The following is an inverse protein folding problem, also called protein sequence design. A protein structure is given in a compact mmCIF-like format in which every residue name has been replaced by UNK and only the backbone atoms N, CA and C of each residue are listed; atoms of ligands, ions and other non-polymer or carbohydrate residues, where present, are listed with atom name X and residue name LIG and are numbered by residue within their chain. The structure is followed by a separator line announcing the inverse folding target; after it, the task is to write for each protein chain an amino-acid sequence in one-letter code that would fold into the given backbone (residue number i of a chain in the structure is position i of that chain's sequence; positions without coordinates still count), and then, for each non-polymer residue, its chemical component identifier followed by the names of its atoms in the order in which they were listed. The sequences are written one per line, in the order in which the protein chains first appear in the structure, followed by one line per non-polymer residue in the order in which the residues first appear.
data_IF_911871581270
#
_entry.id   IF_911871581270
#
_cell.length_a   1.000
_cell.length_b   1.000
_cell.length_c   1.000
_cell.angle_alpha   90.00
_cell.angle_beta   90.00
_cell.angle_gamma   90.00
#
_symmetry.space_group_name_H-M   'P 1'
#
loop_
_entity.id
_entity.type
_entity.pdbx_description
1 polymer ?
#
# COMPACT_ATOMS: atom_id res chain seq x y z
N UNK A 1 4.70 9.46 -24.42
CA UNK A 1 5.69 8.01 -24.90
C UNK A 1 5.51 8.14 -26.54
N UNK A 2 6.38 7.63 -27.22
CA UNK A 2 6.31 7.07 -28.41
C UNK A 2 5.72 6.04 -28.51
N UNK A 3 5.11 5.29 -29.56
CA UNK A 3 4.50 4.02 -30.06
C UNK A 3 5.70 3.29 -30.91
N UNK A 4 5.84 2.30 -30.14
CA UNK A 4 7.23 1.39 -30.50
C UNK A 4 6.74 1.65 -32.33
N UNK A 5 8.15 1.21 -32.78
CA UNK A 5 8.00 1.22 -34.23
C UNK A 5 9.11 0.34 -34.77
N UNK A 6 8.21 -0.52 -35.73
CA UNK A 6 8.87 -1.76 -36.44
C UNK A 6 9.84 -1.12 -37.94
N UNK A 7 10.98 -1.10 -37.64
CA UNK A 7 11.65 -0.76 -38.74
C UNK A 7 10.97 -1.35 -40.32
N UNK A 8 11.41 -0.90 -41.08
CA UNK A 8 10.71 -1.19 -42.62
C UNK A 8 11.29 -2.21 -42.91
N UNK A 9 12.73 -2.67 -42.99
CA UNK A 9 14.12 -3.64 -42.98
C UNK A 9 13.75 -4.86 -41.82
N UNK A 10 12.88 -4.60 -40.91
CA UNK A 10 13.10 -5.74 -40.19
C UNK A 10 12.33 -6.89 -40.93
N UNK A 11 13.35 -8.63 -40.81
CA UNK A 11 12.14 -9.39 -41.02
C UNK A 11 11.21 -9.98 -41.21
N UNK A 12 10.05 -9.16 -41.20
CA UNK A 12 8.71 -9.53 -41.27
C UNK A 12 7.80 -9.37 -42.64
N UNK A 13 7.07 -10.17 -43.17
CA UNK A 13 6.50 -9.86 -44.08
C UNK A 13 5.14 -8.79 -43.91
N UNK A 14 4.67 -8.30 -44.69
CA UNK A 14 3.82 -6.97 -44.58
C UNK A 14 2.30 -7.42 -43.99
N UNK A 15 2.41 -8.83 -44.22
CA UNK A 15 0.61 -9.36 -42.68
C UNK A 15 1.50 -9.22 -41.27
N UNK A 16 2.54 -9.65 -41.32
CA UNK A 16 2.88 -10.01 -39.95
C UNK A 16 3.28 -8.57 -39.01
N UNK A 17 3.62 -7.28 -40.12
CA UNK A 17 3.88 -5.73 -39.86
C UNK A 17 2.45 -5.70 -39.59
N UNK A 18 1.44 -5.54 -40.32
CA UNK A 18 0.32 -5.11 -39.78
C UNK A 18 -0.40 -5.47 -38.56
N UNK A 19 -0.15 -6.56 -38.40
CA UNK A 19 -0.53 -7.28 -37.32
C UNK A 19 -0.17 -6.54 -36.17
N UNK A 20 1.44 -6.93 -36.20
CA UNK A 20 2.20 -6.62 -34.86
C UNK A 20 1.96 -5.27 -34.90
N UNK A 21 1.92 -4.05 -35.71
CA UNK A 21 1.69 -2.55 -35.73
C UNK A 21 0.03 -2.70 -34.94
N UNK A 22 -0.88 -3.58 -35.24
CA UNK A 22 -1.84 -3.31 -34.72
C UNK A 22 -2.33 -3.62 -33.08
N UNK A 23 -0.95 -4.79 -32.93
CA UNK A 23 -1.02 -5.24 -31.26
C UNK A 23 -0.25 -3.89 -30.13
N UNK A 24 0.56 -3.40 -31.19
CA UNK A 24 1.13 -2.45 -30.15
C UNK A 24 0.12 -1.76 -29.99
N UNK A 25 -0.79 -0.82 -31.02
CA UNK A 25 -1.28 0.26 -30.88
C UNK A 25 -2.94 -0.13 -29.72
N UNK A 26 -2.94 -1.48 -30.01
CA UNK A 26 -3.71 -2.17 -29.16
C UNK A 26 -3.50 -2.01 -27.34
N UNK A 27 -2.03 -2.93 -27.31
CA UNK A 27 -1.30 -2.56 -26.50
C UNK A 27 -1.28 -0.80 -25.30
N UNK A 28 -0.83 0.37 -26.73
CA UNK A 28 -0.75 1.43 -26.24
C UNK A 28 -1.90 1.86 -25.89
N UNK A 29 -2.77 1.83 -26.47
CA UNK A 29 -4.23 2.27 -26.04
C UNK A 29 -4.56 1.89 -24.69
N UNK A 30 -4.66 0.50 -24.43
CA UNK A 30 -4.83 0.25 -23.42
C UNK A 30 -4.30 0.59 -21.99
N UNK A 31 -3.36 0.83 -22.58
CA UNK A 31 -1.94 1.74 -21.54
C UNK A 31 -2.60 3.42 -21.18
N UNK A 32 -3.13 3.64 -22.45
CA UNK A 32 -3.07 5.24 -21.90
C UNK A 32 -4.95 5.26 -21.28
N UNK A 33 -5.62 4.53 -21.61
CA UNK A 33 -7.11 4.33 -20.89
C UNK A 33 -6.81 3.91 -19.39
N UNK A 34 -5.86 3.01 -19.13
CA UNK A 34 -5.48 3.03 -17.39
C UNK A 34 -4.92 4.11 -16.84
N UNK A 35 -3.92 5.01 -17.42
CA UNK A 35 -3.43 5.85 -17.35
C UNK A 35 -4.32 6.81 -16.82
N UNK A 36 -5.88 7.31 -17.82
CA UNK A 36 -6.55 8.23 -17.85
C UNK A 36 -8.21 8.24 -17.08
N UNK A 37 -8.34 6.70 -16.28
CA UNK A 37 -9.61 6.41 -15.74
C UNK A 37 -9.18 5.88 -14.11
N UNK A 38 -8.87 7.34 -13.42
CA UNK A 38 -8.96 8.15 -12.03
C UNK A 38 -9.96 8.88 -12.11
N UNK A 39 -10.88 9.21 -12.43
CA UNK A 39 -11.43 10.39 -11.95
C UNK A 39 -11.14 11.06 -10.21
N UNK A 40 -9.97 11.72 -10.38
CA UNK A 40 -9.69 12.62 -9.01
C UNK A 40 -11.00 12.73 -7.93
N UNK A 41 -12.07 12.88 -8.54
CA UNK A 41 -13.38 12.91 -7.56
C UNK A 41 -13.70 11.70 -6.98
N UNK A 42 -12.81 10.70 -6.98
CA UNK A 42 -13.82 8.95 -6.46
C UNK A 42 -12.37 8.81 -6.06
N UNK A 43 -11.19 8.84 -5.78
CA UNK A 43 -10.03 8.47 -5.49
C UNK A 43 -10.09 8.35 -3.64
N UNK A 44 -9.95 7.34 -3.71
CA UNK A 44 -10.13 6.79 -1.85
C UNK A 44 -8.71 7.09 -1.51
N UNK A 45 -9.03 7.95 -0.19
CA UNK A 45 -7.80 8.03 0.45
C UNK A 45 -7.53 6.52 1.18
N UNK A 46 -6.20 5.77 1.42
CA UNK A 46 -5.80 5.61 1.88
C UNK A 46 -4.49 5.19 3.13
N UNK A 47 -4.97 5.38 4.40
CA UNK A 47 -3.59 5.29 5.30
C UNK A 47 -2.95 4.35 5.17
N UNK A 48 -1.58 4.71 5.37
CA UNK A 48 -0.51 3.35 5.80
C UNK A 48 0.33 3.69 7.06
N UNK A 49 0.13 3.41 7.92
CA UNK A 49 0.67 3.30 9.05
C UNK A 49 1.62 1.85 9.06
N UNK A 50 2.92 2.38 10.08
CA UNK A 50 3.97 1.47 9.89
C UNK A 50 4.24 1.00 11.13
N UNK A 51 4.57 0.30 12.04
CA UNK A 51 5.31 -0.11 12.99
C UNK A 51 6.59 -0.70 12.71
N UNK A 52 7.49 0.21 13.35
CA UNK A 52 9.09 -1.14 12.66
C UNK A 52 9.98 -0.66 13.80
N UNK A 53 10.75 -1.93 13.90
CA UNK A 53 12.39 -1.56 14.48
C UNK A 53 13.27 -1.62 13.60
N UNK A 54 13.93 -2.28 12.38
CA UNK A 54 15.10 -2.28 11.81
C UNK A 54 14.33 -1.84 9.56
N UNK A 55 13.35 -0.88 10.03
CA UNK A 55 13.16 -0.44 8.67
C UNK A 55 12.18 -1.46 7.66
N UNK A 56 12.36 -2.94 8.07
CA UNK A 56 11.39 -3.50 7.44
C UNK A 56 9.78 -3.64 6.83
N UNK A 57 9.31 -2.94 7.92
CA UNK A 57 7.30 -2.47 7.88
C UNK A 57 7.65 -1.33 7.14
N UNK A 58 8.34 -0.31 7.37
CA UNK A 58 8.89 1.04 6.09
C UNK A 58 8.64 0.86 4.80
N UNK A 59 9.48 -0.09 5.04
CA UNK A 59 9.47 -0.61 3.34
C UNK A 59 8.85 -0.83 2.48
N UNK A 60 8.06 -2.10 3.73
CA UNK A 60 6.88 -2.67 3.15
C UNK A 60 5.91 -1.55 2.77
N UNK A 61 5.50 -0.73 3.62
CA UNK A 61 4.63 0.66 3.91
C UNK A 61 4.23 0.98 2.73
N UNK A 62 6.01 1.66 1.93
CA UNK A 62 5.99 2.19 0.87
C UNK A 62 5.57 1.52 -0.63
N UNK A 63 6.47 0.05 -0.71
CA UNK A 63 5.69 -0.25 -1.67
C UNK A 63 4.36 -1.02 -1.65
N UNK A 64 3.69 -0.82 -0.57
CA UNK A 64 2.36 -1.00 -0.62
C UNK A 64 1.54 0.02 -1.23
N UNK A 65 1.85 1.34 -0.86
CA UNK A 65 1.32 2.76 -1.04
C UNK A 65 1.61 2.79 -2.58
N UNK A 66 3.44 2.44 -3.20
CA UNK A 66 2.86 2.05 -4.62
C UNK A 66 1.99 1.14 -5.38
N UNK A 67 2.16 0.25 -4.97
CA UNK A 67 0.75 -0.91 -5.39
C UNK A 67 -0.58 0.36 -5.20
N UNK A 68 -1.33 0.48 -4.39
CA UNK A 68 -1.97 1.07 -4.01
C UNK A 68 -2.58 2.24 -5.24
N UNK A 69 -1.37 3.43 -5.45
CA UNK A 69 -1.73 4.07 -6.52
C UNK A 69 -2.22 3.45 -7.45
N UNK A 70 -1.58 2.45 -8.22
CA UNK A 70 -1.66 1.36 -9.09
C UNK A 70 -3.32 1.05 -9.28
N UNK A 71 -4.00 0.96 -7.99
CA UNK A 71 -5.36 0.88 -8.29
C UNK A 71 -6.13 2.03 -7.71
N UNK A 72 -5.85 2.86 -8.17
CA UNK A 72 -6.99 4.24 -8.19
C UNK A 72 -6.90 4.71 -7.04
N UNK A 73 -5.87 4.48 -5.70
CA UNK A 73 -6.07 4.77 -4.15
C UNK A 73 -4.91 5.86 -3.86
N UNK A 74 -5.05 7.09 -3.11
CA UNK A 74 -4.42 7.61 -2.73
C UNK A 74 -3.79 7.23 -1.10
N UNK A 75 -2.67 6.79 -1.55
CA UNK A 75 -1.96 6.44 -0.30
C UNK A 75 -1.15 7.27 0.68
N UNK A 76 -1.96 7.78 2.25
CA UNK A 76 -0.55 8.59 2.81
C UNK A 76 0.12 7.56 3.80
N UNK A 77 1.13 7.46 3.90
CA UNK A 77 1.93 6.23 4.48
C UNK A 77 2.66 7.34 5.69
N UNK A 78 2.47 6.74 6.78
CA UNK A 78 3.07 7.79 7.76
C UNK A 78 3.36 6.90 8.88
N UNK A 79 4.77 6.95 9.97
CA UNK A 79 5.58 6.39 11.30
C UNK A 79 4.19 6.69 11.95
N UNK A 80 3.67 5.10 12.88
CA UNK A 80 2.90 5.65 14.01
C UNK A 80 3.17 6.34 15.26
N UNK A 81 4.43 7.12 15.44
CA UNK A 81 4.81 7.93 16.40
C UNK A 81 4.61 9.01 15.87
N UNK A 82 4.10 9.32 14.25
CA UNK A 82 3.33 10.52 13.47
C UNK A 82 2.09 11.03 13.79
N UNK A 83 0.99 10.14 14.14
CA UNK A 83 0.20 10.02 14.65
C UNK A 83 -0.58 9.80 16.04
N UNK A 84 -1.27 10.98 15.93
CA UNK A 84 -2.51 11.03 17.37
C UNK A 84 -3.49 10.23 17.15
N UNK A 85 -3.92 9.97 18.39
CA UNK A 85 -5.03 8.69 18.55
C UNK A 85 -6.39 9.18 17.90
N UNK A 86 -6.66 10.84 18.14
CA UNK A 86 -7.95 11.11 17.73
C UNK A 86 -7.70 11.38 16.05
N UNK A 87 -6.95 11.38 15.53
CA UNK A 87 -6.73 11.35 13.69
C UNK A 87 -7.01 9.81 13.22
N UNK A 88 -7.11 8.79 14.55
CA UNK A 88 -7.31 7.46 13.57
C UNK A 88 -9.02 7.52 13.35
N UNK A 89 -9.98 8.15 13.97
CA UNK A 89 -11.35 8.21 13.79
C UNK A 89 -11.91 9.14 12.59
N UNK A 90 -10.54 9.82 11.91
CA UNK A 90 -10.64 10.23 10.41
C UNK A 90 -10.18 9.76 9.52
N UNK A 91 -9.70 8.21 9.55
CA UNK A 91 -9.94 7.49 8.63
C UNK A 91 -10.31 6.61 7.90
N UNK A 92 -10.86 6.85 7.08
CA UNK A 92 -11.97 5.60 6.34
C UNK A 92 -10.99 4.33 5.93
N UNK A 93 -9.80 4.27 5.68
CA UNK A 93 -9.08 3.36 4.81
C UNK A 93 -8.01 3.08 5.74
N UNK A 94 -7.52 2.18 6.46
CA UNK A 94 -6.48 2.02 7.36
C UNK A 94 -5.78 0.75 6.93
N UNK A 95 -4.25 0.66 6.72
CA UNK A 95 -3.53 -0.63 6.63
C UNK A 95 -2.66 -0.48 7.71
N UNK A 96 -2.39 -1.22 8.60
CA UNK A 96 -1.37 -0.96 9.89
C UNK A 96 -0.59 -2.37 9.41
N UNK A 97 0.52 -1.89 9.18
CA UNK A 97 2.02 -2.88 8.59
C UNK A 97 3.24 -2.68 10.18
N UNK A 98 3.11 -4.01 10.62
CA UNK A 98 3.65 -3.90 11.56
C UNK A 98 4.83 -5.11 12.24
N UNK A 99 5.93 -4.21 12.55
CA UNK A 99 6.57 -5.51 13.16
C UNK A 99 6.63 -6.24 14.65
N UNK A 100 6.95 -7.40 15.19
CA UNK A 100 6.67 -8.12 16.40
C UNK A 100 8.16 -7.44 16.74
N UNK A 101 8.49 -7.06 18.00
CA UNK A 101 9.99 -6.89 18.62
C UNK A 101 9.92 -7.89 20.01
N UNK A 102 11.22 -8.45 20.05
CA UNK A 102 11.72 -9.11 21.59
C UNK A 102 10.45 -10.54 21.50
N UNK A 103 9.71 -10.48 22.60
CA UNK A 103 9.18 -11.29 23.13
C UNK A 103 7.29 -10.90 23.29
N UNK A 104 7.10 -10.43 21.70
CA UNK A 104 5.79 -9.92 21.52
C UNK A 104 5.52 -8.32 21.38
N UNK A 105 6.44 -7.96 21.90
CA UNK A 105 6.29 -6.49 21.96
C UNK A 105 5.89 -5.60 20.91
N UNK A 106 5.07 -3.93 20.92
CA UNK A 106 5.08 -3.49 20.21
C UNK A 106 6.87 -2.84 19.33
N UNK A 107 7.08 -2.27 17.94
CA UNK A 107 8.18 -1.55 17.64
C UNK A 107 8.36 0.09 18.54
N UNK A 108 9.14 0.14 18.88
CA UNK A 108 9.38 2.03 19.25
C UNK A 108 8.25 2.72 19.41
N UNK A 109 8.43 2.88 17.75
CA UNK A 109 7.59 3.79 17.13
C UNK A 109 5.89 3.65 16.92
N UNK A 110 5.77 2.70 17.12
CA UNK A 110 4.23 2.05 17.55
C UNK A 110 3.52 2.18 18.90
N UNK A 111 4.59 2.19 19.62
CA UNK A 111 4.11 1.85 21.15
C UNK A 111 3.32 3.00 22.36
N UNK A 112 3.61 3.99 21.76
CA UNK A 112 2.88 5.29 22.18
C UNK A 112 1.09 5.30 21.71
N UNK A 113 1.47 5.36 20.42
CA UNK A 113 0.18 5.42 19.77
C UNK A 113 -0.52 4.10 20.13
N UNK A 114 -0.28 2.37 20.51
CA UNK A 114 -0.90 1.68 20.15
C UNK A 114 -1.02 1.78 22.40
N UNK A 115 -0.23 2.17 22.97
CA UNK A 115 -1.11 2.46 24.56
C UNK A 115 -2.18 3.44 24.75
N UNK A 116 -1.78 4.38 23.37
CA UNK A 116 -3.20 5.84 23.54
C UNK A 116 -4.14 4.78 23.28
N UNK A 117 -4.71 4.04 22.27
CA UNK A 117 -5.75 3.46 21.73
C UNK A 117 -6.12 2.58 22.84
N UNK A 118 -5.58 1.77 23.81
CA UNK A 118 -5.80 0.62 24.51
C UNK A 118 -6.39 1.60 25.28
N UNK A 119 -5.49 2.90 26.17
CA UNK A 119 -6.27 3.50 27.24
C UNK A 119 -7.36 4.31 27.54
N UNK A 120 -7.55 4.69 25.68
CA UNK A 120 -9.05 5.46 25.23
C UNK A 120 -10.79 5.14 25.33
N UNK A 121 -11.23 4.71 26.75
CA UNK A 121 -12.52 4.09 26.59
C UNK A 121 -13.42 5.04 25.36
N UNK A 122 -13.16 6.34 25.31
CA UNK A 122 -13.96 6.90 24.52
C UNK A 122 -13.93 6.53 22.65
N UNK A 123 -12.78 5.99 22.25
CA UNK A 123 -12.40 6.06 20.74
C UNK A 123 -13.45 4.89 20.21
N UNK A 124 -14.09 5.61 19.43
CA UNK A 124 -14.72 5.03 18.13
C UNK A 124 -14.18 4.70 16.85
N UNK A 125 -14.16 3.45 16.69
CA UNK A 125 -13.16 2.99 15.39
C UNK A 125 -14.37 2.35 14.70
N UNK A 126 -15.45 2.35 14.75
CA UNK A 126 -16.10 1.41 13.83
C UNK A 126 -16.90 1.36 12.50
N UNK A 127 -16.28 2.93 11.97
CA UNK A 127 -16.37 3.69 11.14
C UNK A 127 -14.88 3.24 9.97
N UNK A 128 -14.04 3.13 10.67
CA UNK A 128 -12.80 2.43 9.79
C UNK A 128 -12.90 0.78 9.45
N UNK A 129 -12.62 0.79 7.83
CA UNK A 129 -12.10 -0.40 7.64
C UNK A 129 -10.52 -0.51 7.35
N UNK A 130 -10.23 -1.41 8.18
CA UNK A 130 -8.84 -1.83 8.19
C UNK A 130 -8.63 -2.78 8.14
N UNK A 131 -6.95 -3.21 7.62
CA UNK A 131 -6.06 -4.40 7.79
C UNK A 131 -4.83 -4.52 8.39
N UNK A 132 -4.47 -5.30 8.88
CA UNK A 132 -3.11 -5.50 9.47
C UNK A 132 -2.29 -6.28 8.72
N UNK A 133 -1.12 -5.83 8.26
CA UNK A 133 -0.01 -6.96 7.74
C UNK A 133 1.01 -7.11 9.15
N UNK A 134 1.33 -8.26 9.43
CA UNK A 134 2.40 -8.37 10.71
C UNK A 134 3.37 -9.18 9.82
N UNK A 135 4.52 -8.66 11.19
CA UNK A 135 5.66 -9.42 10.42
C UNK A 135 6.18 -9.67 12.10
N UNK A 136 6.72 -11.09 11.45
CA UNK A 136 7.14 -11.93 12.90
C UNK A 136 8.39 -12.90 12.32
N UNK A 137 8.96 -13.17 13.38
CA UNK A 137 9.84 -14.60 13.50
C UNK A 137 9.57 -15.71 13.88
N UNK A 138 9.06 -16.76 13.05
CA UNK A 138 8.28 -18.11 13.54
C UNK A 138 9.40 -19.19 14.76
N UNK A 139 10.70 -18.25 14.81
CA UNK A 139 11.20 -18.89 15.90
C UNK A 139 11.29 -18.35 17.66
N UNK A 140 10.09 -17.32 17.14
CA UNK A 140 9.72 -16.68 18.49
C UNK A 140 8.07 -17.09 19.07
N UNK A 141 7.97 -17.83 20.65
CA UNK A 141 6.52 -17.88 20.80
C UNK A 141 5.45 -17.21 20.37
N UNK A 142 5.81 -15.56 20.66
CA UNK A 142 4.50 -14.82 20.12
C UNK A 142 5.21 -14.01 19.04
N UNK A 143 4.69 -15.22 17.75
CA UNK A 143 4.74 -14.91 16.43
C UNK A 143 3.89 -13.73 16.14
N UNK A 144 4.04 -12.45 15.80
CA UNK A 144 3.02 -11.57 14.98
C UNK A 144 2.36 -10.96 15.91
N UNK A 145 2.95 -11.03 17.40
CA UNK A 145 1.82 -10.79 18.45
C UNK A 145 1.16 -9.23 17.97
N UNK A 146 2.30 -8.46 18.41
CA UNK A 146 1.64 -7.32 17.88
C UNK A 146 1.02 -6.61 16.42
N UNK A 147 1.13 -7.21 15.72
CA UNK A 147 -0.13 -6.93 14.43
C UNK A 147 -1.37 -8.11 15.03
N UNK A 148 -1.17 -9.26 15.72
CA UNK A 148 -2.83 -9.60 16.60
C UNK A 148 -3.47 -8.43 17.59
N UNK A 149 -2.96 -8.25 18.58
CA UNK A 149 -3.00 -7.20 18.87
C UNK A 149 -3.75 -5.69 18.63
N UNK A 150 -3.73 -5.59 17.30
CA UNK A 150 -4.20 -4.31 16.49
C UNK A 150 -5.56 -4.63 15.98
#
# INVERSE_FOLDING_TARGET
MKLPFIPGNAPYSESQRAWLSGFFAGMHSHMLQSASTIEPANARQLYILYGTQTGNSESLAHDAANRAKAHGLLPVVKSMDEVEVDQLVKMDYLLIITSTYGEGAMPDNAEMLWEAVKSSSDLNLSNIRYSVLALGDTSYDLFCQAGIDW
#
